data_IF_049293467205
#
_entry.id   IF_049293467205
#
_cell.length_a   1.000
_cell.length_b   1.000
_cell.length_c   1.000
_cell.angle_alpha   90.00
_cell.angle_beta   90.00
_cell.angle_gamma   90.00
#
_symmetry.space_group_name_H-M   'P 1'
#
loop_
_entity.id
_entity.type
_entity.pdbx_description
1 polymer ?
#
# COMPACT_ATOMS: atom_id res chain seq x y z
N UNK A 1 5.64 10.93 19.83
CA UNK A 1 6.19 9.36 18.87
C UNK A 1 5.04 9.24 18.02
N UNK A 2 3.83 10.02 18.03
CA UNK A 2 2.17 10.04 17.28
C UNK A 2 2.57 10.77 15.78
N UNK A 3 4.25 11.66 16.06
CA UNK A 3 4.61 12.72 14.90
C UNK A 3 5.49 11.97 14.14
N UNK A 4 6.30 10.57 14.65
CA UNK A 4 7.19 9.80 13.98
C UNK A 4 6.65 8.88 12.28
N UNK A 5 5.62 8.43 12.62
CA UNK A 5 4.21 7.73 11.83
C UNK A 5 3.93 8.41 10.45
N UNK A 6 3.59 9.57 11.14
CA UNK A 6 3.37 9.94 9.59
C UNK A 6 4.43 10.90 8.86
N UNK A 7 5.73 10.96 9.60
CA UNK A 7 6.85 11.47 8.81
C UNK A 7 7.69 10.44 7.81
N UNK A 8 7.41 8.96 8.76
CA UNK A 8 7.70 7.98 8.22
C UNK A 8 6.85 7.49 7.01
N UNK A 9 5.85 7.30 6.98
CA UNK A 9 4.59 7.64 5.41
C UNK A 9 5.60 8.26 4.48
N UNK A 10 5.91 9.62 5.32
CA UNK A 10 6.08 10.78 3.81
C UNK A 10 7.17 10.58 3.00
N UNK A 11 8.12 9.58 3.57
CA UNK A 11 9.30 9.04 3.01
C UNK A 11 9.09 8.04 1.93
N UNK A 12 7.57 6.98 1.95
CA UNK A 12 7.73 6.09 1.07
C UNK A 12 7.53 6.43 -0.02
N UNK A 13 7.20 6.02 -1.29
CA UNK A 13 7.99 4.16 -1.20
C UNK A 13 9.30 4.40 -1.20
N UNK A 14 9.88 3.21 -0.86
CA UNK A 14 11.24 2.77 -0.75
C UNK A 14 11.48 1.50 -1.94
N UNK A 15 12.23 1.34 -2.75
CA UNK A 15 12.26 0.30 -3.70
C UNK A 15 14.22 0.34 -3.69
N UNK A 16 15.04 0.61 -3.60
CA UNK A 16 16.44 0.30 -3.86
C UNK A 16 16.93 -1.12 -3.30
N UNK A 17 16.69 -1.12 -2.09
CA UNK A 17 17.37 -2.13 -1.21
C UNK A 17 15.97 -3.27 -0.77
N UNK A 18 16.49 -4.75 -1.44
CA UNK A 18 15.45 -5.66 -1.34
C UNK A 18 15.27 -6.30 0.06
N UNK A 19 15.95 -5.98 0.76
CA UNK A 19 16.27 -6.66 2.22
C UNK A 19 14.99 -5.74 3.27
N UNK A 20 15.99 -4.04 3.01
CA UNK A 20 15.03 -3.08 3.69
C UNK A 20 13.46 -3.12 2.95
N UNK A 21 13.39 -3.16 2.08
CA UNK A 21 11.60 -3.31 1.39
C UNK A 21 10.97 -3.98 2.14
N UNK A 22 11.24 -5.48 2.08
CA UNK A 22 10.79 -6.52 2.60
C UNK A 22 10.38 -6.20 4.31
N UNK A 23 11.14 -5.41 5.33
CA UNK A 23 11.09 -5.14 6.23
C UNK A 23 9.79 -4.08 6.32
N UNK A 24 10.23 -3.02 5.74
CA UNK A 24 9.13 -1.87 5.52
C UNK A 24 7.82 -2.28 5.79
N UNK A 25 7.80 -2.88 4.42
CA UNK A 25 6.28 -3.21 4.08
C UNK A 25 5.76 -3.83 4.51
N UNK A 26 6.89 -5.33 5.14
CA UNK A 26 5.79 -5.80 6.44
C UNK A 26 5.29 -5.20 7.46
N UNK A 27 6.36 -4.08 7.89
CA UNK A 27 5.97 -3.47 9.28
C UNK A 27 4.64 -3.01 8.74
N UNK A 28 4.13 -1.87 7.47
CA UNK A 28 3.30 -1.52 7.30
C UNK A 28 2.07 -1.83 6.71
N UNK A 29 1.98 -3.49 6.21
CA UNK A 29 0.90 -4.04 6.35
C UNK A 29 0.35 -4.08 7.76
N UNK A 30 1.41 -4.95 8.99
CA UNK A 30 1.54 -4.79 10.08
C UNK A 30 0.25 -3.77 11.00
N UNK A 31 0.42 -2.45 10.28
CA UNK A 31 0.00 -1.26 10.42
C UNK A 31 -1.76 -1.33 10.27
N UNK A 32 -1.51 -1.94 8.58
CA UNK A 32 -3.15 -1.44 8.09
C UNK A 32 -3.96 -2.64 9.04
N UNK A 33 -2.94 -3.58 9.04
CA UNK A 33 -3.89 -4.81 9.30
C UNK A 33 -4.61 -4.63 11.15
N UNK A 34 -4.07 -3.66 11.87
CA UNK A 34 -4.83 -3.67 13.07
C UNK A 34 -4.97 -2.10 12.99
N UNK A 35 -5.70 -1.43 12.30
CA UNK A 35 -6.17 -0.71 11.48
C UNK A 35 -5.78 0.49 12.25
N UNK A 36 -4.50 1.22 12.66
CA UNK A 36 -3.72 2.02 13.14
C UNK A 36 -4.83 3.66 12.78
N UNK A 37 -4.84 4.10 13.87
CA UNK A 37 -5.78 5.45 13.38
C UNK A 37 -4.53 6.62 12.87
N UNK A 38 -3.24 6.36 13.17
CA UNK A 38 -2.59 7.38 13.09
C UNK A 38 -1.72 6.86 11.94
N UNK A 39 -1.77 5.94 11.23
CA UNK A 39 -1.70 5.53 9.82
C UNK A 39 -2.73 5.77 8.55
N UNK A 40 -4.13 5.60 9.56
CA UNK A 40 -5.32 5.49 8.14
C UNK A 40 -5.65 6.97 8.49
N UNK A 41 -5.29 7.50 9.48
CA UNK A 41 -5.60 9.35 9.44
C UNK A 41 -8.02 9.24 9.90
N UNK A 42 -8.25 10.70 10.11
CA UNK A 42 -9.38 10.34 10.50
C UNK A 42 -9.93 10.33 9.16
N UNK A 43 -10.95 9.45 9.19
CA UNK A 43 -12.16 8.55 8.48
C UNK A 43 -11.31 7.98 7.45
N UNK A 44 -9.82 7.49 7.20
CA UNK A 44 -9.22 6.98 6.46
C UNK A 44 -8.45 7.48 5.14
N UNK A 45 -8.54 9.13 5.63
CA UNK A 45 -7.70 10.05 4.66
C UNK A 45 -6.41 9.79 3.98
N UNK A 46 -6.37 8.85 4.65
CA UNK A 46 -4.62 8.60 3.88
C UNK A 46 -4.63 6.89 3.34
N UNK A 47 -5.52 7.03 3.49
CA UNK A 47 -5.64 5.41 2.73
C UNK A 47 -5.52 5.48 0.93
N UNK A 48 -5.65 6.74 0.03
CA UNK A 48 -5.18 6.58 -1.35
C UNK A 48 -3.51 7.13 -1.19
N UNK A 49 -3.04 7.52 -0.49
CA UNK A 49 -1.45 7.70 -0.45
C UNK A 49 -0.93 6.47 0.01
N UNK A 50 -1.16 5.53 1.29
CA UNK A 50 -1.07 4.20 0.82
C UNK A 50 -1.32 3.74 -0.66
N UNK A 51 -2.56 3.16 -0.56
CA UNK A 51 -2.51 2.70 -2.01
C UNK A 51 -1.93 2.89 -3.15
N UNK A 52 -1.24 4.15 -3.43
CA UNK A 52 -0.59 5.13 -4.43
C UNK A 52 0.34 4.42 -3.91
N UNK A 53 1.58 4.30 -2.53
CA UNK A 53 2.62 3.80 -2.27
C UNK A 53 2.72 2.29 -2.70
N UNK A 54 2.03 1.77 -2.08
CA UNK A 54 1.59 -0.06 -2.78
C UNK A 54 2.20 -0.33 -4.43
N UNK A 55 1.10 0.84 -5.03
CA UNK A 55 0.96 0.59 -6.44
C UNK A 55 2.24 1.16 -6.81
N UNK A 56 3.16 2.00 -6.43
CA UNK A 56 4.46 2.07 -6.88
C UNK A 56 5.56 1.15 -6.71
N UNK A 57 5.43 0.67 -5.65
CA UNK A 57 5.81 -0.48 -5.09
C UNK A 57 5.62 -2.20 -5.99
N UNK A 58 4.93 -2.32 -6.65
CA UNK A 58 4.41 -3.09 -7.66
C UNK A 58 4.88 -2.98 -9.22
N UNK A 59 4.77 -1.33 -9.04
CA UNK A 59 4.85 -0.80 -11.03
C UNK A 59 6.79 -0.82 -10.57
N UNK A 60 7.54 -0.57 -9.50
CA UNK A 60 9.23 -0.66 -9.34
C UNK A 60 9.91 -2.47 -9.17
N UNK A 61 8.34 -3.34 -9.04
CA UNK A 61 8.79 -4.73 -8.98
C UNK A 61 9.64 -4.68 -7.51
N UNK A 62 9.26 -3.80 -7.05
CA UNK A 62 10.34 -3.71 -5.21
C UNK A 62 9.36 -5.08 -4.57
N UNK A 63 8.24 -5.56 -4.60
CA UNK A 63 7.66 -6.40 -3.81
C UNK A 63 7.28 -7.68 -5.01
N UNK A 64 7.39 -8.58 -4.55
CA UNK A 64 6.68 -9.21 -5.49
C UNK A 64 5.47 -9.96 -5.14
N UNK A 65 4.31 -10.46 -5.92
CA UNK A 65 2.90 -10.45 -5.42
C UNK A 65 2.88 -11.80 -5.04
N UNK A 66 3.89 -12.37 -5.13
CA UNK A 66 3.90 -14.22 -4.84
C UNK A 66 4.37 -14.29 -3.57
N UNK A 67 5.51 -13.28 -3.16
CA UNK A 67 5.68 -12.98 -1.80
C UNK A 67 5.06 -13.21 -0.33
N UNK A 68 5.18 -13.06 0.30
CA UNK A 68 4.30 -13.43 1.94
C UNK A 68 3.36 -11.80 2.17
N UNK A 69 4.44 -10.85 1.59
CA UNK A 69 4.51 -9.58 2.06
C UNK A 69 3.40 -9.02 0.88
N UNK A 70 3.56 -9.42 -0.50
CA UNK A 70 3.30 -9.19 -1.87
C UNK A 70 1.44 -9.60 -1.15
N UNK A 71 1.60 -11.18 -0.84
CA UNK A 71 -0.25 -11.75 -0.64
C UNK A 71 -0.75 -10.87 0.60
N UNK A 72 -0.45 -10.01 1.40
CA UNK A 72 -0.83 -9.69 2.66
C UNK A 72 -1.26 -8.06 2.12
N UNK A 73 -0.31 -7.60 1.19
CA UNK A 73 -0.69 -6.28 0.94
C UNK A 73 -1.92 -6.23 -0.06
N UNK A 74 -2.00 -7.56 -0.81
CA UNK A 74 -3.17 -8.22 -2.07
C UNK A 74 -4.46 -7.71 -0.98
N UNK A 75 -4.41 -9.24 -0.25
CA UNK A 75 -5.44 -9.12 0.63
C UNK A 75 -5.95 -7.61 1.55
N UNK A 76 -5.07 -7.04 1.56
CA UNK A 76 -5.76 -5.12 2.20
C UNK A 76 -5.88 -4.76 1.30
N UNK A 77 -5.76 -4.49 0.03
CA UNK A 77 -6.45 -4.29 -1.41
C UNK A 77 -7.81 -4.48 -2.08
N UNK A 78 -7.63 -5.89 -1.37
CA UNK A 78 -8.94 -6.73 -1.70
C UNK A 78 -10.67 -6.66 -0.69
N UNK A 79 -9.27 -5.72 0.50
CA UNK A 79 -10.69 -5.60 1.76
C UNK A 79 -11.07 -4.06 1.30
N UNK A 80 -9.86 -3.30 0.71
CA UNK A 80 -10.35 -1.94 0.38
C UNK A 80 -11.66 -2.17 -1.01
N UNK A 81 -11.07 -2.69 -1.73
CA UNK A 81 -12.22 -3.60 -2.74
C UNK A 81 -13.37 -3.67 -2.53
N UNK A 82 -13.48 -4.07 -1.39
CA UNK A 82 -14.94 -4.13 -0.72
C UNK A 82 -15.98 -2.96 -0.33
N UNK A 83 -14.95 -1.83 -0.45
CA UNK A 83 -15.88 -0.70 -0.22
C UNK A 83 -15.82 0.12 -1.89
N UNK A 84 -16.24 0.19 -3.14
CA UNK A 84 -15.94 0.35 -4.26
C UNK A 84 -16.02 2.17 -3.81
N UNK A 85 -16.67 3.14 -2.71
CA UNK A 85 -16.03 4.49 -3.40
C UNK A 85 -15.04 4.26 -3.12
N UNK A 86 -14.58 3.97 -1.42
CA UNK A 86 -13.14 3.94 -1.26
C UNK A 86 -12.15 3.83 -2.16
N UNK A 87 -12.32 2.71 -2.62
CA UNK A 87 -11.63 2.19 -3.97
C UNK A 87 -11.20 2.55 -5.13
N UNK A 88 -12.41 3.26 -5.62
CA UNK A 88 -12.19 4.40 -6.88
C UNK A 88 -11.90 5.51 -6.08
N UNK A 89 -11.33 6.35 -5.32
CA UNK A 89 -11.14 7.69 -4.85
C UNK A 89 -9.53 7.07 -4.49
N UNK A 90 -9.27 5.90 -4.11
CA UNK A 90 -7.30 5.19 -4.12
C UNK A 90 -7.42 5.61 -5.35
N UNK A 91 -7.91 4.68 -6.02
CA UNK A 91 -7.65 4.43 -7.83
C UNK A 91 -7.42 5.73 -8.34
N UNK A 92 -8.40 6.87 -8.34
CA UNK A 92 -8.58 7.99 -9.15
C UNK A 92 -7.13 9.13 -8.85
N UNK A 93 -6.25 8.52 -7.72
CA UNK A 93 -4.91 9.12 -7.42
C UNK A 93 -3.78 8.81 -7.92
N UNK A 94 -3.75 7.62 -8.49
CA UNK A 94 -2.73 6.90 -9.37
C UNK A 94 -2.78 7.26 -10.77
N UNK A 95 -1.14 6.92 -11.07
CA UNK A 95 -1.29 7.46 -12.44
C UNK A 95 -1.60 6.26 -13.17
N UNK A 96 -1.51 6.12 -14.76
CA UNK A 96 -2.05 5.18 -15.66
C UNK A 96 -1.07 3.69 -15.25
N UNK A 97 0.26 4.55 -15.32
CA UNK A 97 1.17 2.79 -15.13
C UNK A 97 0.87 2.71 -13.32
N UNK A 98 0.62 3.07 -12.84
CA UNK A 98 0.31 2.54 -11.04
C UNK A 98 -0.91 2.37 -11.15
N UNK A 99 -2.34 2.46 -11.85
CA UNK A 99 -2.94 1.52 -11.75
C UNK A 99 -2.97 0.25 -12.69
N UNK A 100 -2.66 0.27 -13.53
CA UNK A 100 -1.93 -0.92 -14.46
C UNK A 100 -1.31 -1.65 -13.59
N UNK A 101 -0.10 -2.01 -12.86
CA UNK A 101 0.33 -2.52 -11.97
C UNK A 101 -0.10 -2.96 -10.51
N UNK A 102 -0.69 -2.21 -10.21
CA UNK A 102 -2.20 -2.69 -9.02
C UNK A 102 -3.05 -3.52 -9.41
N UNK A 103 -4.06 -3.39 -10.43
CA UNK A 103 -4.60 -4.42 -11.47
C UNK A 103 -4.06 -5.60 -11.70
N UNK A 104 -2.90 -5.45 -12.42
CA UNK A 104 -2.15 -6.82 -12.29
C UNK A 104 -1.95 -7.23 -11.38
N UNK A 105 -1.15 -6.87 -9.89
CA UNK A 105 -1.17 -7.72 -9.08
C UNK A 105 -2.65 -8.34 -8.64
N UNK A 106 -3.55 -7.16 -8.62
CA UNK A 106 -4.86 -8.04 -8.33
C UNK A 106 -5.42 -9.19 -8.86
N UNK A 107 -5.02 -9.58 -10.18
CA UNK A 107 -4.63 -10.46 -10.77
C UNK A 107 -4.66 -11.49 -10.70
N UNK A 108 -3.42 -11.71 -9.38
CA UNK A 108 -2.50 -12.84 -9.29
C UNK A 108 -2.83 -13.81 -8.54
N UNK A 109 -3.54 -15.35 -8.82
CA UNK A 109 -4.42 -15.71 -7.81
C UNK A 109 -3.32 -16.79 -7.25
#
# INVERSE_FOLDING_TARGET
MEEILPAWISWLPVWEDDEEVKCIYNFLCTLLEANNPVLLGKENCNLPRIVQIIAETFLKEAIDASSDVGKRVITLLRDIQSNTELFSICVSHLNPNQQEALRLALTVQ
#
